data_IF_153292389281
#
_entry.id   IF_153292389281
#
_cell.length_a   1.000
_cell.length_b   1.000
_cell.length_c   1.000
_cell.angle_alpha   90.00
_cell.angle_beta   90.00
_cell.angle_gamma   90.00
#
_symmetry.space_group_name_H-M   'P 1'
#
loop_
_entity.id
_entity.type
_entity.pdbx_description
1 polymer ?
#
# COMPACT_ATOMS: atom_id res chain seq x y z
N UNK A 1 13.85 5.24 -33.97
CA UNK A 1 12.51 5.96 -32.95
C UNK A 1 11.35 5.12 -33.39
N UNK A 2 11.12 4.31 -32.18
CA UNK A 2 9.63 3.36 -32.63
C UNK A 2 8.70 4.10 -31.36
N UNK A 3 7.27 4.53 -31.57
CA UNK A 3 6.12 4.80 -31.73
C UNK A 3 5.02 4.25 -31.98
N UNK A 4 4.61 3.25 -31.46
CA UNK A 4 3.41 2.93 -32.23
C UNK A 4 2.41 2.76 -31.30
N UNK A 5 1.10 2.53 -31.70
CA UNK A 5 -0.09 2.33 -30.78
C UNK A 5 -0.85 1.22 -30.84
N UNK A 6 -1.30 0.69 -30.32
CA UNK A 6 -2.32 -0.35 -29.86
C UNK A 6 -3.46 -0.14 -29.36
N UNK A 7 -4.75 -0.73 -29.77
CA UNK A 7 -5.81 -1.04 -29.11
C UNK A 7 -6.38 -1.63 -28.19
N UNK A 8 -5.95 -1.47 -26.56
CA UNK A 8 -6.23 -1.99 -25.81
C UNK A 8 -7.82 -2.12 -25.48
N UNK A 9 -9.01 -2.76 -25.65
CA UNK A 9 -10.57 -2.86 -25.66
C UNK A 9 -10.45 -1.28 -26.48
N UNK A 10 -11.97 -0.69 -25.75
CA UNK A 10 -11.91 0.77 -25.98
C UNK A 10 -10.90 1.94 -25.99
N UNK A 11 -9.81 1.51 -25.54
CA UNK A 11 -8.86 2.67 -25.42
C UNK A 11 -7.56 2.52 -26.42
N UNK A 12 -7.01 3.56 -26.92
CA UNK A 12 -5.50 3.63 -27.49
C UNK A 12 -4.48 3.75 -26.52
N UNK A 13 -3.88 2.67 -26.63
CA UNK A 13 -2.21 2.60 -26.15
C UNK A 13 -1.30 3.28 -26.87
N UNK A 14 -0.64 4.28 -26.61
CA UNK A 14 0.45 4.29 -27.33
C UNK A 14 1.85 4.17 -26.28
N UNK A 15 2.58 3.28 -27.31
CA UNK A 15 3.92 3.04 -26.73
C UNK A 15 5.29 3.41 -27.39
N UNK A 16 5.81 3.78 -26.47
CA UNK A 16 7.14 4.69 -26.56
C UNK A 16 8.15 4.23 -26.22
N UNK A 17 9.37 3.44 -26.97
CA UNK A 17 10.27 2.67 -26.86
C UNK A 17 12.00 3.37 -26.92
N UNK A 18 12.00 4.56 -27.47
CA UNK A 18 12.74 5.52 -27.42
C UNK A 18 13.31 6.46 -26.23
N UNK A 19 14.68 6.03 -25.68
CA UNK A 19 15.08 6.84 -24.66
C UNK A 19 14.71 8.37 -24.63
N UNK A 20 15.18 8.96 -25.70
CA UNK A 20 14.93 10.30 -26.57
C UNK A 20 13.73 10.78 -25.78
N UNK A 21 12.33 10.40 -26.09
CA UNK A 21 11.07 10.39 -26.62
C UNK A 21 10.68 10.67 -25.18
N UNK A 22 10.74 9.13 -24.30
CA UNK A 22 10.42 8.76 -22.92
C UNK A 22 11.12 10.34 -22.37
N UNK A 23 12.22 10.53 -22.43
CA UNK A 23 12.96 12.07 -21.96
C UNK A 23 12.06 12.61 -21.65
N UNK A 24 11.97 13.45 -22.83
CA UNK A 24 10.35 14.40 -23.46
C UNK A 24 8.98 14.45 -22.88
N UNK A 25 8.53 13.04 -23.00
CA UNK A 25 7.45 12.69 -21.97
C UNK A 25 7.65 13.19 -20.31
N UNK A 26 8.50 12.95 -19.84
CA UNK A 26 8.63 13.07 -18.47
C UNK A 26 9.42 14.28 -18.05
N UNK A 27 9.87 15.03 -19.07
CA UNK A 27 10.65 16.36 -18.65
C UNK A 27 9.69 17.71 -19.37
N UNK A 28 9.69 17.78 -20.03
CA UNK A 28 8.80 19.11 -21.32
C UNK A 28 7.55 18.75 -20.86
N UNK A 29 6.87 17.82 -21.21
CA UNK A 29 5.78 17.07 -21.25
C UNK A 29 4.64 16.26 -19.72
N UNK A 30 5.85 16.54 -18.51
CA UNK A 30 5.59 15.35 -17.71
C UNK A 30 4.04 16.11 -16.97
N UNK A 31 3.44 16.88 -16.93
CA UNK A 31 1.51 17.13 -16.65
C UNK A 31 1.19 16.59 -17.72
N UNK A 32 1.36 16.72 -18.73
CA UNK A 32 -0.08 15.94 -19.40
C UNK A 32 0.22 14.41 -19.57
N UNK A 33 1.65 13.63 -19.01
CA UNK A 33 1.50 12.57 -19.32
C UNK A 33 1.01 11.93 -17.35
N UNK A 34 0.53 12.97 -16.41
CA UNK A 34 1.04 12.69 -14.83
C UNK A 34 -0.30 12.53 -14.86
N UNK A 35 -1.19 12.29 -15.93
CA UNK A 35 -3.03 11.97 -15.29
C UNK A 35 -3.31 10.54 -15.67
N UNK A 36 -3.83 10.24 -14.31
CA UNK A 36 -4.67 8.59 -13.99
C UNK A 36 -6.16 8.22 -15.12
N UNK A 37 -5.53 7.10 -16.10
CA UNK A 37 -7.27 6.90 -16.60
C UNK A 37 -8.13 6.78 -15.56
N UNK A 38 -9.31 6.88 -15.61
CA UNK A 38 -10.29 6.49 -14.36
C UNK A 38 -10.53 4.78 -15.12
N UNK A 39 -10.28 3.56 -13.87
CA UNK A 39 -10.49 2.68 -14.55
C UNK A 39 -11.56 2.05 -12.97
N UNK A 40 -12.30 0.74 -12.90
CA UNK A 40 -13.20 -0.20 -12.47
C UNK A 40 -12.11 -0.04 -11.19
N UNK A 41 -10.71 -0.34 -11.11
CA UNK A 41 -9.73 -0.19 -10.07
C UNK A 41 -10.22 0.74 -8.85
N UNK A 42 -10.08 2.11 -9.94
CA UNK A 42 -9.62 3.59 -8.93
C UNK A 42 -11.18 3.44 -8.45
N UNK A 43 -12.38 3.51 -9.33
CA UNK A 43 -13.55 3.71 -8.50
C UNK A 43 -14.07 2.57 -7.24
N UNK A 44 -13.64 1.06 -7.22
CA UNK A 44 -13.94 0.30 -6.17
C UNK A 44 -13.03 0.57 -5.11
N UNK A 45 -11.88 -0.14 -5.57
CA UNK A 45 -10.77 0.09 -4.48
C UNK A 45 -9.96 1.47 -4.25
N UNK A 46 -9.85 2.16 -5.20
CA UNK A 46 -9.47 3.80 -4.77
C UNK A 46 -10.29 4.39 -4.58
N UNK A 47 -11.23 4.53 -3.77
CA UNK A 47 -11.88 5.52 -3.15
C UNK A 47 -12.65 6.43 -4.26
N UNK A 48 -13.09 5.83 -5.12
CA UNK A 48 -13.27 6.91 -6.00
C UNK A 48 -12.32 7.63 -6.65
N UNK A 49 -10.90 7.39 -6.88
CA UNK A 49 -9.91 7.75 -7.56
C UNK A 49 -9.27 9.13 -6.57
N UNK A 50 -9.70 8.71 -5.17
CA UNK A 50 -9.14 9.99 -4.37
C UNK A 50 -7.94 9.65 -3.29
N UNK A 51 -7.10 8.33 -4.01
CA UNK A 51 -5.68 8.08 -3.29
C UNK A 51 -4.91 8.14 -4.58
N UNK A 52 -3.61 8.42 -4.17
CA UNK A 52 -2.55 8.70 -5.05
C UNK A 52 -1.84 7.92 -6.21
N UNK A 53 -2.37 6.73 -6.02
CA UNK A 53 -2.51 5.69 -6.92
C UNK A 53 -3.19 5.85 -8.22
N UNK A 54 -4.47 6.68 -7.62
CA UNK A 54 -5.73 6.84 -9.27
C UNK A 54 -6.47 7.97 -9.30
N UNK A 55 -5.64 9.16 -8.70
CA UNK A 55 -6.45 10.37 -8.51
C UNK A 55 -5.82 11.37 -9.40
N UNK A 56 -6.58 11.34 -10.38
CA UNK A 56 -6.00 12.75 -11.67
C UNK A 56 -4.98 13.63 -11.12
N UNK A 57 -4.07 13.89 -12.04
CA UNK A 57 -3.14 14.90 -11.83
C UNK A 57 -3.72 16.35 -11.53
N UNK A 58 -3.53 17.06 -9.97
CA UNK A 58 -4.06 18.19 -9.88
C UNK A 58 -3.86 18.78 -8.40
N UNK A 59 -4.36 19.64 -7.68
CA UNK A 59 -3.74 20.38 -6.69
C UNK A 59 -4.21 19.18 -5.56
N UNK A 60 -5.29 18.20 -5.49
CA UNK A 60 -5.62 17.16 -4.51
C UNK A 60 -4.27 15.97 -4.68
N UNK A 61 -3.70 15.65 -5.87
CA UNK A 61 -2.90 14.64 -6.05
C UNK A 61 -1.50 14.64 -5.57
N UNK A 62 -1.30 16.64 -5.78
CA UNK A 62 0.06 16.84 -5.13
C UNK A 62 0.26 17.01 -3.79
N UNK A 63 -0.70 17.16 -3.34
CA UNK A 63 -1.02 17.30 -1.76
C UNK A 63 -1.04 15.90 -1.07
N UNK A 64 -1.29 14.87 -1.91
CA UNK A 64 -1.62 13.06 -1.24
C UNK A 64 -0.31 12.64 -1.49
N UNK A 65 0.64 13.41 -2.60
CA UNK A 65 1.93 13.14 -2.69
C UNK A 65 2.92 12.99 -1.59
N UNK A 66 2.63 14.48 -1.52
CA UNK A 66 3.30 15.68 -0.63
C UNK A 66 3.43 15.03 0.70
N UNK A 67 2.35 14.47 1.32
CA UNK A 67 1.57 13.80 2.93
C UNK A 67 2.26 12.77 2.60
N UNK A 68 2.26 11.94 1.47
CA UNK A 68 2.74 10.70 1.46
C UNK A 68 4.71 10.63 1.84
N UNK A 69 5.30 11.56 1.03
CA UNK A 69 6.48 11.63 1.15
C UNK A 69 7.06 12.56 2.54
N UNK A 70 6.52 12.94 3.18
CA UNK A 70 6.63 13.50 4.98
C UNK A 70 6.21 12.78 5.95
N UNK A 71 5.39 12.10 5.48
CA UNK A 71 4.80 11.47 7.06
C UNK A 71 5.08 10.17 7.03
N UNK A 72 5.02 9.20 5.74
CA UNK A 72 5.09 8.08 5.91
C UNK A 72 6.48 7.73 5.41
N UNK A 73 6.83 7.62 4.11
CA UNK A 73 7.88 7.22 3.46
C UNK A 73 9.35 8.55 3.39
N UNK A 74 9.38 9.34 4.98
CA UNK A 74 10.46 10.52 5.36
C UNK A 74 11.32 8.86 6.02
N UNK A 75 12.64 9.95 5.72
CA UNK A 75 13.80 8.81 6.14
C UNK A 75 13.44 8.79 8.05
N UNK A 76 13.13 9.72 8.43
CA UNK A 76 12.86 9.42 9.93
C UNK A 76 11.98 8.47 10.08
N UNK A 77 10.78 8.35 9.75
CA UNK A 77 9.60 7.50 9.84
C UNK A 77 10.23 6.25 9.29
N UNK A 78 10.76 5.88 8.25
CA UNK A 78 11.51 5.10 8.06
C UNK A 78 12.58 4.37 9.35
N UNK A 79 13.16 4.90 9.53
CA UNK A 79 14.22 4.44 10.60
C UNK A 79 13.40 4.48 11.92
N UNK A 80 12.63 4.62 12.12
CA UNK A 80 11.85 4.55 13.38
C UNK A 80 11.39 2.68 13.29
N UNK A 81 10.97 2.45 12.26
CA UNK A 81 10.41 0.68 11.80
C UNK A 81 11.67 0.00 11.20
N UNK A 82 12.78 0.40 11.42
CA UNK A 82 14.19 -0.37 10.89
C UNK A 82 13.98 -1.79 11.97
N UNK A 83 13.81 -1.61 13.30
CA UNK A 83 13.60 -2.78 14.29
C UNK A 83 12.76 -4.10 13.63
N UNK A 84 11.13 -3.65 13.64
CA UNK A 84 10.36 -3.82 12.73
C UNK A 84 10.90 -4.68 11.77
N UNK A 85 11.00 -4.24 10.83
CA UNK A 85 12.13 -4.94 9.58
C UNK A 85 13.03 -5.71 9.61
N UNK A 86 13.75 -5.50 10.84
CA UNK A 86 15.11 -6.29 11.10
C UNK A 86 14.37 -7.75 11.95
N UNK A 87 12.91 -7.78 12.94
CA UNK A 87 12.85 -9.04 13.35
C UNK A 87 11.61 -9.53 12.36
N UNK A 88 11.15 -9.18 11.15
CA UNK A 88 10.53 -9.93 10.60
C UNK A 88 11.43 -10.65 9.29
N UNK A 89 12.49 -9.89 9.04
CA UNK A 89 13.43 -10.95 8.47
C UNK A 89 13.84 -12.05 9.20
N UNK A 90 14.24 -11.52 10.23
CA UNK A 90 14.87 -12.96 11.27
C UNK A 90 13.89 -13.94 11.56
N UNK A 91 12.81 -13.55 11.41
CA UNK A 91 11.54 -14.39 11.59
C UNK A 91 11.36 -15.67 10.81
N UNK A 92 11.31 -14.93 8.99
CA UNK A 92 11.76 -15.44 7.91
C UNK A 92 13.14 -16.13 7.70
N UNK A 93 13.92 -15.61 8.43
CA UNK A 93 15.26 -16.69 7.93
C UNK A 93 15.25 -18.08 9.24
N UNK A 94 14.79 -18.00 10.04
CA UNK A 94 14.46 -18.66 10.95
C UNK A 94 13.70 -19.72 10.61
N UNK A 95 12.26 -19.61 10.49
CA UNK A 95 11.54 -20.39 9.56
C UNK A 95 12.33 -21.31 8.09
N UNK A 96 12.81 -20.55 7.40
CA UNK A 96 13.82 -20.86 6.68
C UNK A 96 14.62 -22.29 7.03
N UNK A 97 15.67 -22.13 7.86
CA UNK A 97 16.38 -22.71 8.69
C UNK A 97 15.73 -24.08 9.47
N UNK A 98 14.48 -23.64 10.18
CA UNK A 98 13.68 -25.11 10.73
C UNK A 98 13.35 -25.87 9.37
N UNK A 99 12.86 -25.42 8.47
CA UNK A 99 12.19 -26.29 7.40
C UNK A 99 13.89 -26.87 6.58
N UNK A 100 14.82 -26.09 6.79
CA UNK A 100 16.08 -27.36 6.17
C UNK A 100 16.51 -27.97 6.92
N UNK A 101 16.32 -28.43 8.22
CA UNK A 101 16.94 -28.97 9.29
C UNK A 101 17.72 -29.75 9.20
N UNK A 102 16.54 -30.63 7.92
CA UNK A 102 17.05 -32.58 8.28
C UNK A 102 17.20 -32.66 7.31
N UNK A 103 17.02 -31.59 5.64
CA UNK A 103 17.27 -31.92 4.19
C UNK A 103 16.99 -30.75 3.41
N UNK A 104 17.67 -30.68 2.62
CA UNK A 104 17.08 -29.89 1.06
C UNK A 104 14.98 -29.35 1.46
N UNK A 105 15.01 -28.64 1.39
CA UNK A 105 13.82 -28.04 1.57
C UNK A 105 13.50 -27.39 0.37
N UNK A 106 12.04 -28.11 -0.81
CA UNK A 106 11.56 -26.65 -1.13
C UNK A 106 10.65 -25.77 -0.94
N UNK A 107 10.98 -24.44 -1.61
CA UNK A 107 10.05 -23.55 -0.48
C UNK A 107 9.50 -22.47 -1.57
N UNK A 108 8.38 -21.72 -1.57
CA UNK A 108 7.73 -21.32 -2.72
C UNK A 108 7.73 -19.62 -2.09
N UNK A 109 9.21 -19.00 -2.14
CA UNK A 109 9.54 -17.72 -2.54
C UNK A 109 8.20 -16.71 -2.69
N UNK A 110 7.56 -16.72 -3.49
CA UNK A 110 6.48 -16.01 -4.28
C UNK A 110 5.66 -15.44 -2.81
N UNK A 111 5.04 -16.54 -2.51
CA UNK A 111 4.33 -16.43 -1.01
C UNK A 111 5.34 -15.95 0.70
N UNK A 112 6.10 -16.70 0.73
CA UNK A 112 7.33 -16.06 1.74
C UNK A 112 7.14 -14.97 1.70
N UNK A 113 7.62 -13.90 0.47
CA UNK A 113 7.94 -12.70 0.33
C UNK A 113 6.93 -11.74 0.37
N UNK A 114 5.94 -12.30 -0.05
CA UNK A 114 4.30 -11.32 0.29
C UNK A 114 4.04 -11.56 1.64
N UNK A 115 4.02 -12.42 2.21
CA UNK A 115 3.93 -12.66 3.68
C UNK A 115 5.06 -11.80 4.51
N UNK A 116 6.09 -11.73 3.88
CA UNK A 116 7.16 -10.90 5.05
C UNK A 116 6.58 -9.68 4.57
N UNK A 117 6.26 -8.77 3.36
CA UNK A 117 6.03 -7.93 2.50
C UNK A 117 5.10 -7.16 3.80
N UNK A 118 4.07 -8.25 3.89
CA UNK A 118 2.86 -7.19 4.21
C UNK A 118 2.95 -7.43 6.04
N UNK A 119 3.40 -8.58 6.34
CA UNK A 119 3.60 -8.40 7.66
C UNK A 119 4.55 -7.16 8.34
N UNK A 120 5.38 -6.43 7.48
CA UNK A 120 6.51 -5.61 7.32
C UNK A 120 5.20 -3.69 7.36
N UNK A 121 4.59 -4.06 6.31
CA UNK A 121 3.78 -2.77 6.03
C UNK A 121 2.50 -2.75 7.61
N UNK A 122 2.09 -3.60 7.61
CA UNK A 122 0.65 -4.16 8.70
C UNK A 122 1.34 -3.61 9.80
N UNK A 123 3.11 -4.37 10.32
CA UNK A 123 3.07 -3.66 11.42
C UNK A 123 4.10 -1.77 11.45
N UNK A 124 4.29 -1.57 10.49
CA UNK A 124 4.74 -0.10 10.34
C UNK A 124 3.20 0.51 10.29
N UNK A 125 2.38 0.18 9.90
CA UNK A 125 0.95 1.02 9.45
C UNK A 125 0.14 1.03 10.47
N UNK A 126 -0.34 -0.34 11.16
CA UNK A 126 -1.33 -0.91 12.39
C UNK A 126 -0.55 -1.19 13.35
N UNK A 127 0.65 -1.28 13.26
CA UNK A 127 1.28 -1.57 14.46
C UNK A 127 1.18 -3.28 14.81
N UNK A 128 0.75 -4.20 14.13
CA UNK A 128 0.32 -5.50 14.07
C UNK A 128 0.56 -6.55 13.12
N UNK A 129 0.86 -7.68 12.83
CA UNK A 129 0.60 -8.61 12.22
C UNK A 129 -0.76 -9.11 11.48
N UNK A 130 0.02 -9.38 10.02
CA UNK A 130 -1.53 -10.00 9.37
C UNK A 130 -1.40 -11.10 8.74
N UNK A 131 -0.45 -11.77 8.86
CA UNK A 131 0.42 -13.52 8.53
C UNK A 131 0.74 -13.86 9.57
N UNK A 132 0.79 -15.39 9.66
CA UNK A 132 1.27 -16.38 10.55
C UNK A 132 0.77 -16.78 11.30
N UNK A 133 0.95 -18.05 11.97
CA UNK A 133 0.56 -19.17 12.92
C UNK A 133 -0.41 -18.72 13.92
N UNK A 134 0.35 -17.46 14.93
CA UNK A 134 -0.62 -17.00 15.99
C UNK A 134 -1.12 -15.65 15.59
N UNK A 135 -1.62 -15.59 14.35
CA UNK A 135 -2.51 -14.06 14.04
C UNK A 135 -4.02 -14.55 13.87
N UNK A 136 -4.90 -14.29 14.88
CA UNK A 136 -5.99 -14.28 14.84
C UNK A 136 -7.28 -13.75 13.77
N UNK A 137 -6.30 -13.40 12.44
CA UNK A 137 -6.96 -12.56 11.72
C UNK A 137 -7.59 -13.64 10.29
N UNK A 138 -8.98 -14.59 10.46
CA UNK A 138 -9.34 -14.96 9.89
C UNK A 138 -9.90 -14.77 8.02
N UNK A 139 -9.51 -13.31 8.47
CA UNK A 139 -9.87 -12.59 6.96
C UNK A 139 -8.55 -12.22 6.38
N UNK A 140 -7.39 -12.83 6.78
CA UNK A 140 -6.22 -12.47 6.17
C UNK A 140 -6.07 -13.60 5.12
N UNK A 141 -6.74 -14.56 5.19
CA UNK A 141 -6.38 -15.89 4.03
C UNK A 141 -7.40 -15.60 2.94
N UNK A 142 -8.37 -15.22 3.29
CA UNK A 142 -9.56 -14.93 1.78
C UNK A 142 -9.15 -13.86 1.01
N UNK A 143 -8.22 -12.97 1.71
CA UNK A 143 -8.00 -11.62 0.32
C UNK A 143 -7.23 -12.09 -1.05
N UNK A 144 -6.47 -13.29 -0.75
CA UNK A 144 -5.60 -13.38 -1.92
C UNK A 144 -6.59 -14.09 -3.05
N UNK A 145 -8.18 -14.68 -2.55
CA UNK A 145 -8.79 -15.93 -3.25
C UNK A 145 -10.03 -15.19 -4.34
N UNK A 146 -10.34 -13.61 -3.52
CA UNK A 146 -11.68 -13.12 -4.22
C UNK A 146 -11.07 -12.36 -6.10
N UNK A 147 -11.72 -12.36 -6.58
CA UNK A 147 -11.58 -12.24 -7.89
C UNK A 147 -12.79 -10.84 -8.15
N UNK A 148 -13.79 -10.70 -7.08
CA UNK A 148 -14.80 -9.66 -7.90
C UNK A 148 -14.48 -8.71 -6.71
N UNK A 149 -13.96 -7.49 -7.31
CA UNK A 149 -13.23 -5.75 -7.17
C UNK A 149 -14.93 -5.67 -6.13
N UNK A 150 -15.82 -5.67 -6.66
CA UNK A 150 -17.39 -5.73 -5.39
C UNK A 150 -16.37 -6.19 -3.80
N UNK A 151 -16.54 -7.42 -3.68
CA UNK A 151 -15.96 -8.22 -2.51
C UNK A 151 -14.60 -7.69 -2.47
N UNK A 152 -13.57 -7.54 -3.04
CA UNK A 152 -12.60 -6.76 -2.47
C UNK A 152 -12.24 -5.26 -1.92
N UNK A 153 -13.76 -4.96 -2.59
CA UNK A 153 -14.09 -3.22 -1.93
C UNK A 153 -15.15 -3.14 -0.45
N UNK A 154 -15.77 -4.36 -0.22
CA UNK A 154 -16.23 -4.33 0.88
C UNK A 154 -15.76 -4.75 2.07
N UNK A 155 -14.90 -6.10 1.85
CA UNK A 155 -13.88 -6.54 2.84
C UNK A 155 -12.91 -5.84 2.99
N UNK A 156 -11.86 -4.78 1.85
CA UNK A 156 -11.15 -3.80 2.46
C UNK A 156 -11.66 -2.65 3.19
N UNK A 157 -12.77 -2.31 2.82
CA UNK A 157 -13.47 -1.13 3.76
C UNK A 157 -13.78 -1.59 5.40
N UNK A 158 -14.02 -3.14 5.45
CA UNK A 158 -14.29 -3.47 6.85
C UNK A 158 -12.82 -3.47 7.92
N UNK A 159 -11.75 -4.07 7.11
CA UNK A 159 -10.39 -3.92 7.56
C UNK A 159 -9.64 -2.88 8.00
N UNK A 160 -9.86 -1.81 7.31
CA UNK A 160 -9.53 -0.13 6.98
C UNK A 160 -10.34 0.27 8.34
N UNK A 161 -11.34 -0.04 8.43
CA UNK A 161 -12.39 0.62 8.74
C UNK A 161 -11.94 0.07 11.04
N UNK A 162 -12.36 -1.19 10.44
CA UNK A 162 -11.83 -1.60 12.45
C UNK A 162 -10.43 -1.70 12.87
N UNK A 163 -9.38 -1.38 11.36
CA UNK A 163 -8.05 -1.07 12.12
C UNK A 163 -8.14 0.72 12.64
N UNK A 164 -8.76 1.36 11.78
CA UNK A 164 -8.95 3.36 12.15
C UNK A 164 -9.98 2.85 13.72
N UNK A 165 -10.25 2.26 13.99
CA UNK A 165 -11.50 2.22 15.12
C UNK A 165 -11.03 1.37 16.47
N UNK A 166 -10.08 0.33 15.91
CA UNK A 166 -9.29 0.00 17.05
C UNK A 166 -8.08 1.34 17.74
N UNK A 167 -7.58 2.05 17.16
CA UNK A 167 -6.73 3.54 17.19
C UNK A 167 -7.48 4.27 17.82
N UNK A 168 -8.83 4.62 17.29
CA UNK A 168 -9.57 5.11 17.84
C UNK A 168 -10.10 4.96 19.31
N UNK A 169 -9.94 3.96 19.42
CA UNK A 169 -10.66 3.19 21.04
C UNK A 169 -9.95 3.79 22.28
N UNK A 170 -10.14 4.02 23.41
CA UNK A 170 -9.31 4.84 24.55
C UNK A 170 -9.15 3.10 25.43
N UNK A 171 -8.79 2.25 24.88
CA UNK A 171 -8.51 0.83 25.48
C UNK A 171 -7.41 1.02 25.21
N UNK A 172 -6.19 1.46 25.77
CA UNK A 172 -4.56 2.42 25.39
C UNK A 172 -3.53 0.84 25.29
N UNK A 173 -3.59 -0.26 26.09
CA UNK A 173 -2.69 -1.26 26.29
C UNK A 173 -1.58 -2.09 24.95
N UNK A 174 -2.48 -2.28 24.14
CA UNK A 174 -1.84 -3.03 22.82
C UNK A 174 -1.38 -2.29 21.66
N UNK A 175 -2.01 -0.61 21.48
CA UNK A 175 -1.70 0.13 19.82
C UNK A 175 -0.27 0.86 20.14
N UNK A 176 0.29 -0.10 19.24
CA UNK A 176 1.59 0.73 18.89
C UNK A 176 1.61 2.74 18.43
N UNK A 177 1.63 3.17 19.45
CA UNK A 177 1.94 4.88 19.42
C UNK A 177 2.41 5.02 18.61
N UNK A 178 3.68 4.48 17.50
CA UNK A 178 4.79 5.02 16.81
C UNK A 178 3.97 4.49 15.32
N UNK A 179 2.78 4.23 15.47
CA UNK A 179 2.09 3.12 13.85
C UNK A 179 1.86 4.19 13.15
N UNK A 180 1.81 4.14 12.03
CA UNK A 180 1.69 5.28 10.47
C UNK A 180 0.32 5.49 10.88
N UNK A 181 -0.94 4.55 11.16
CA UNK A 181 -2.23 5.37 11.37
C UNK A 181 -2.30 6.19 12.34
N UNK A 182 -1.55 6.01 13.49
CA UNK A 182 -1.64 6.89 15.07
C UNK A 182 -1.06 8.13 14.41
N UNK A 183 0.01 8.03 14.06
CA UNK A 183 0.56 9.59 13.30
C UNK A 183 -0.50 9.88 12.47
N UNK A 184 -0.81 9.48 11.59
CA UNK A 184 -2.17 9.96 10.77
C UNK A 184 -3.24 10.84 11.60
N UNK A 185 -3.89 10.06 12.36
CA UNK A 185 -4.72 10.53 13.22
C UNK A 185 -4.58 11.64 13.87
N UNK A 186 -3.10 11.67 14.50
CA UNK A 186 -2.50 12.62 15.45
C UNK A 186 -2.94 13.78 14.55
N UNK A 187 -2.74 14.41 13.32
CA UNK A 187 -2.53 15.11 11.93
C UNK A 187 -3.78 15.63 11.65
N UNK A 188 -4.81 14.88 11.92
CA UNK A 188 -6.19 14.85 12.03
C UNK A 188 -6.38 15.56 12.99
N UNK A 189 -6.16 15.53 13.89
CA UNK A 189 -6.70 16.53 14.75
C UNK A 189 -6.15 17.64 14.88
N UNK A 190 -5.10 18.58 14.19
CA UNK A 190 -4.75 19.40 13.56
C UNK A 190 -4.65 20.15 12.26
N UNK A 191 -4.80 19.52 11.63
CA UNK A 191 -5.14 19.96 10.15
C UNK A 191 -6.74 18.98 9.52
N UNK A 192 -7.96 19.13 10.49
CA UNK A 192 -8.52 17.87 9.47
C UNK A 192 -9.16 17.94 8.29
N UNK A 193 -9.18 19.27 7.58
CA UNK A 193 -9.19 19.29 5.93
C UNK A 193 -8.33 18.70 5.16
N UNK A 194 -7.10 18.21 5.68
CA UNK A 194 -6.22 17.78 4.47
C UNK A 194 -5.87 16.01 4.97
N UNK A 195 -6.29 15.49 6.29
CA UNK A 195 -6.26 14.51 6.92
C UNK A 195 -7.45 13.76 7.28
N UNK A 196 -8.72 13.66 6.31
CA UNK A 196 -9.82 13.16 5.91
C UNK A 196 -9.56 11.43 6.25
N UNK A 197 -10.62 10.70 6.57
CA UNK A 197 -10.85 9.45 6.94
C UNK A 197 -10.29 8.61 5.50
N UNK A 198 -10.86 9.36 4.63
CA UNK A 198 -10.87 8.56 3.19
C UNK A 198 -9.10 8.80 2.75
N UNK A 199 -8.69 9.96 3.31
CA UNK A 199 -7.17 10.15 2.96
C UNK A 199 -6.33 9.58 3.75
N UNK A 200 -6.61 9.31 4.87
CA UNK A 200 -6.10 8.28 6.31
C UNK A 200 -5.97 6.82 5.44
N UNK A 201 -7.26 6.14 5.27
CA UNK A 201 -7.58 5.12 4.69
C UNK A 201 -6.92 4.27 3.09
N UNK A 202 -6.52 6.08 2.82
CA UNK A 202 -6.39 5.76 1.11
C UNK A 202 -5.00 5.60 1.36
N UNK A 203 -3.99 5.75 2.59
CA UNK A 203 -2.94 6.38 2.09
C UNK A 203 -2.15 4.98 3.05
N UNK A 204 -3.06 4.24 3.87
CA UNK A 204 -2.76 2.92 4.83
C UNK A 204 -3.19 1.87 3.50
N UNK A 205 -3.67 1.84 2.57
CA UNK A 205 -4.02 0.86 1.29
C UNK A 205 -2.79 1.06 0.33
N UNK A 206 -2.33 2.27 0.11
CA UNK A 206 -1.61 2.16 -0.74
C UNK A 206 -0.11 2.11 -0.16
N UNK A 207 -0.02 2.06 1.01
CA UNK A 207 1.40 1.23 1.37
C UNK A 207 1.44 -0.27 1.31
N UNK A 208 -0.26 -0.93 1.26
CA UNK A 208 -0.13 -1.93 1.19
C UNK A 208 -0.56 -2.52 -0.18
N UNK A 209 -0.37 -1.88 -1.02
CA UNK A 209 -0.72 -1.99 -2.48
C UNK A 209 0.38 -2.30 -3.33
N UNK A 210 1.57 -0.85 -2.65
CA UNK A 210 2.42 -0.77 -3.89
C UNK A 210 3.43 -2.09 -4.05
N UNK A 211 3.47 -3.35 -3.40
CA UNK A 211 4.66 -4.31 -3.49
C UNK A 211 3.83 -6.00 -3.66
N UNK A 212 2.53 -5.63 -5.21
CA UNK A 212 1.50 -6.65 -5.46
C UNK A 212 2.60 -6.64 -7.02
N UNK A 213 3.37 -5.81 -7.20
CA UNK A 213 3.89 -6.15 -8.80
C UNK A 213 5.06 -6.30 -8.99
#
# INVERSE_FOLDING_TARGET
MMIFSLRFGSRLLVIISSPCTVEECFTKNDIIFANRPIFLFGKYIGYNNTIVTSAPYGEHWRNLRRLSALEIFSPNRLNMFIGTRRDEIKILLHRLSQNSRDNFARVELRLMFTELTCNIIMRMVAGKRYYGEDVDFEEAKHFHEEKKLVKIKTKKEVIFRGLIDEHRSPSRALVNKNSMINHLLSMQKSEPEYYTDEIIKGHSLVTSVLQAN
#
